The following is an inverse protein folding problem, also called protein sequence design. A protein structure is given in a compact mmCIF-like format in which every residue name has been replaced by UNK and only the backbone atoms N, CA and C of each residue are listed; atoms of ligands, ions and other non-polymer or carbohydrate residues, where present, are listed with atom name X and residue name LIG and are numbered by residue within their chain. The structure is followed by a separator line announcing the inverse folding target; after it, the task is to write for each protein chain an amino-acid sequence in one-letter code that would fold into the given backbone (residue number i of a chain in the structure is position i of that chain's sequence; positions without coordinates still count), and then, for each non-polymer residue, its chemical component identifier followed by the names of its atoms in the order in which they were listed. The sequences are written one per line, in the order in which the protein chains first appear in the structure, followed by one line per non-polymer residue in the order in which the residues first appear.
data_IF_156475858823
#
_entry.id   IF_156475858823
#
_cell.length_a   1.000
_cell.length_b   1.000
_cell.length_c   1.000
_cell.angle_alpha   90.00
_cell.angle_beta   90.00
_cell.angle_gamma   90.00
#
_symmetry.space_group_name_H-M   'P 1'
#
loop_
_entity.id
_entity.type
_entity.pdbx_description
1 polymer ?
#
# COMPACT_ATOMS: atom_id res chain seq x y z
N UNK A 1 0.52 -17.00 -4.17
CA UNK A 1 0.45 -17.06 -2.95
C UNK A 1 -0.41 -16.41 -2.32
N UNK A 2 -1.22 -15.41 -2.62
CA UNK A 2 -2.13 -14.43 -2.23
C UNK A 2 -3.53 -15.27 -1.83
N UNK A 3 -3.80 -16.26 -3.15
CA UNK A 3 -5.57 -17.27 -3.10
C UNK A 3 -4.97 -18.17 -1.89
N UNK A 4 -3.75 -19.05 -1.59
CA UNK A 4 -3.31 -19.77 -0.42
C UNK A 4 -3.78 -19.03 0.85
N UNK A 5 -3.23 -17.84 0.89
CA UNK A 5 -3.30 -16.89 2.69
C UNK A 5 -4.33 -16.63 2.65
N UNK A 6 -5.38 -16.12 1.32
CA UNK A 6 -6.59 -15.97 1.79
C UNK A 6 -7.53 -17.34 1.99
N UNK A 7 -7.31 -18.45 1.34
CA UNK A 7 -7.75 -19.47 1.58
C UNK A 7 -7.63 -20.32 3.01
N UNK A 8 -6.51 -20.12 3.06
CA UNK A 8 -5.99 -20.89 5.13
C UNK A 8 -6.80 -19.83 5.82
N UNK A 9 -6.66 -18.18 5.74
CA UNK A 9 -7.28 -17.34 6.71
C UNK A 9 -8.71 -17.85 6.80
N UNK A 10 -9.50 -17.89 5.69
CA UNK A 10 -10.95 -18.56 5.77
C UNK A 10 -10.88 -20.08 6.45
N UNK A 11 -9.89 -20.77 6.55
CA UNK A 11 -10.36 -22.13 7.22
C UNK A 11 -10.14 -21.68 8.50
N UNK A 12 -9.20 -21.46 9.00
CA UNK A 12 -9.08 -21.00 10.38
C UNK A 12 -10.13 -19.60 10.65
N UNK A 13 -10.56 -19.21 10.12
CA UNK A 13 -11.75 -18.33 10.51
C UNK A 13 -13.08 -19.66 10.73
N UNK A 14 -13.39 -20.23 10.06
CA UNK A 14 -14.72 -20.95 10.12
C UNK A 14 -14.04 -22.31 11.24
N UNK A 15 -12.72 -22.92 11.87
CA UNK A 15 -12.34 -23.81 12.43
C UNK A 15 -12.67 -22.96 13.91
N UNK A 16 -12.30 -21.54 13.94
CA UNK A 16 -12.46 -21.19 15.12
C UNK A 16 -13.78 -20.72 15.55
N UNK A 17 -14.45 -20.43 14.58
CA UNK A 17 -15.68 -19.71 14.70
C UNK A 17 -17.10 -21.16 15.40
N UNK A 18 -16.82 -22.54 14.76
CA UNK A 18 -17.38 -23.55 15.17
C UNK A 18 -16.89 -24.10 16.09
N UNK A 19 -15.52 -23.77 16.48
CA UNK A 19 -15.27 -23.92 18.30
C UNK A 19 -15.91 -23.02 19.03
N UNK A 20 -16.17 -22.09 18.86
CA UNK A 20 -16.44 -21.05 19.59
C UNK A 20 -18.27 -21.09 19.84
N UNK A 21 -19.20 -21.33 18.92
CA UNK A 21 -20.22 -21.93 19.04
C UNK A 21 -20.12 -23.53 19.64
N UNK A 22 -19.36 -24.54 18.81
CA UNK A 22 -19.49 -25.47 20.32
C UNK A 22 -18.84 -25.47 21.88
N UNK A 23 -18.33 -24.76 22.07
CA UNK A 23 -17.41 -24.02 23.57
C UNK A 23 -18.82 -23.09 24.06
N UNK A 24 -19.65 -22.21 23.65
CA UNK A 24 -20.52 -21.44 24.10
C UNK A 24 -22.07 -22.04 24.53
N UNK A 25 -22.45 -23.20 23.68
CA UNK A 25 -23.74 -24.24 23.77
C UNK A 25 -23.02 -25.00 24.73
N UNK A 26 -21.75 -25.21 25.28
CA UNK A 26 -21.55 -26.43 26.11
C UNK A 26 -21.30 -25.42 27.49
N UNK A 27 -21.03 -24.41 27.61
CA UNK A 27 -20.78 -23.13 28.52
C UNK A 27 -22.29 -23.09 29.17
N UNK A 28 -23.32 -22.73 28.51
CA UNK A 28 -24.35 -22.17 28.55
C UNK A 28 -25.47 -23.57 29.13
N UNK A 29 -25.24 -24.48 28.30
CA UNK A 29 -25.75 -25.91 28.60
C UNK A 29 -25.43 -26.59 30.50
N UNK A 30 -24.69 -25.65 30.78
CA UNK A 30 -24.61 -26.53 32.46
C UNK A 30 -23.27 -27.28 32.19
N UNK A 31 -22.42 -28.35 31.44
CA UNK A 31 -21.75 -28.90 31.41
C UNK A 31 -20.32 -27.91 31.38
N UNK A 32 -20.45 -27.60 32.32
CA UNK A 32 -19.16 -26.87 32.52
C UNK A 32 -17.77 -27.48 33.12
N UNK A 33 -17.24 -28.05 32.12
CA UNK A 33 -15.82 -28.11 32.56
C UNK A 33 -14.91 -26.90 32.36
N UNK A 34 -13.32 -26.73 33.02
CA UNK A 34 -12.77 -25.75 32.79
C UNK A 34 -12.48 -25.89 31.58
N UNK A 35 -12.10 -26.85 30.21
CA UNK A 35 -11.73 -27.19 29.24
C UNK A 35 -12.56 -26.05 28.03
N UNK A 36 -13.73 -26.28 28.48
CA UNK A 36 -15.07 -25.25 27.43
C UNK A 36 -14.54 -23.80 27.28
N UNK A 37 -14.40 -22.40 28.69
CA UNK A 37 -14.08 -21.67 28.78
C UNK A 37 -12.48 -21.20 27.75
N UNK A 38 -11.74 -22.17 28.43
CA UNK A 38 -10.18 -22.32 27.52
C UNK A 38 -10.40 -22.11 25.98
N UNK A 39 -11.40 -23.72 25.68
CA UNK A 39 -11.39 -23.53 24.56
C UNK A 39 -12.18 -22.23 23.35
N UNK A 40 -13.26 -21.87 24.36
CA UNK A 40 -13.36 -20.46 23.72
C UNK A 40 -12.86 -19.08 23.71
N UNK A 41 -11.62 -19.08 24.50
CA UNK A 41 -10.29 -18.36 24.26
C UNK A 41 -9.83 -18.47 23.12
N UNK A 42 -9.13 -20.13 23.01
CA UNK A 42 -8.57 -20.53 22.10
C UNK A 42 -8.85 -19.57 20.62
N UNK A 43 -10.49 -20.32 20.49
CA UNK A 43 -11.27 -20.39 19.43
C UNK A 43 -11.49 -19.09 19.17
N UNK A 44 -11.36 -17.58 19.65
CA UNK A 44 -11.48 -16.50 19.37
C UNK A 44 -9.66 -15.46 19.12
N UNK A 45 -8.96 -16.21 19.56
CA UNK A 45 -7.28 -15.97 19.64
C UNK A 45 -6.85 -16.79 17.94
N UNK A 46 -8.00 -17.60 17.32
CA UNK A 46 -7.49 -18.26 15.97
C UNK A 46 -8.78 -17.37 14.99
N UNK A 47 -9.45 -17.07 15.62
CA UNK A 47 -10.12 -15.73 14.53
C UNK A 47 -9.82 -14.60 14.83
N UNK A 48 -9.02 -13.97 15.74
CA UNK A 48 -8.38 -12.95 15.37
C UNK A 48 -6.83 -12.90 14.70
N UNK A 49 -6.30 -14.25 14.77
CA UNK A 49 -4.93 -14.76 13.92
C UNK A 49 -5.49 -14.35 12.08
N UNK A 50 -6.53 -14.79 12.45
CA UNK A 50 -6.94 -14.92 10.68
C UNK A 50 -7.39 -13.58 10.18
N UNK A 51 -7.84 -12.89 11.32
CA UNK A 51 -7.92 -11.04 10.90
C UNK A 51 -6.45 -10.65 10.17
N UNK A 52 -5.58 -10.66 11.15
CA UNK A 52 -4.71 -10.37 11.44
C UNK A 52 -3.76 -10.60 9.56
N UNK A 53 -3.90 -11.84 9.80
CA UNK A 53 -3.17 -12.37 8.33
C UNK A 53 -4.13 -11.69 7.43
N UNK A 54 -5.29 -11.56 7.12
CA UNK A 54 -6.06 -10.73 6.10
C UNK A 54 -4.98 -9.53 6.00
N UNK A 55 -5.27 -8.36 7.23
CA UNK A 55 -4.59 -6.89 7.09
C UNK A 55 -3.33 -7.23 7.20
N UNK A 56 -2.42 -8.31 7.17
CA UNK A 56 -1.25 -8.33 6.60
C UNK A 56 -1.25 -8.16 4.74
N UNK A 57 -1.39 -9.28 4.33
CA UNK A 57 -1.94 -10.04 3.22
C UNK A 57 -2.60 -8.34 2.15
N UNK A 58 -3.56 -7.61 2.97
CA UNK A 58 -3.68 -6.03 2.39
C UNK A 58 -2.88 -5.13 2.21
N UNK A 59 -2.01 -5.14 3.72
CA UNK A 59 -0.79 -4.23 3.69
C UNK A 59 -0.01 -4.28 2.67
N UNK A 60 0.58 -5.43 2.67
CA UNK A 60 1.46 -5.90 1.44
C UNK A 60 1.13 -5.33 -0.06
N UNK A 61 -0.12 -5.79 -0.15
CA UNK A 61 -0.71 -5.19 -1.39
C UNK A 61 -0.52 -3.51 -1.78
N UNK A 62 -0.70 -3.04 -0.38
CA UNK A 62 -0.88 -1.45 -1.02
C UNK A 62 0.88 -1.19 -0.72
N UNK A 63 1.14 -1.49 -0.04
CA UNK A 63 2.87 -1.42 0.08
C UNK A 63 3.56 -1.83 -1.84
N UNK A 64 3.23 -2.94 -2.09
CA UNK A 64 3.64 -3.44 -3.52
C UNK A 64 2.91 -2.28 -4.13
N UNK A 65 1.60 -1.87 -4.26
CA UNK A 65 0.75 -1.17 -5.15
C UNK A 65 1.32 0.58 -5.09
N UNK A 66 2.01 0.63 -3.79
CA UNK A 66 3.17 1.96 -3.92
C UNK A 66 4.47 1.78 -4.45
N UNK A 67 4.96 0.67 -3.87
CA UNK A 67 6.49 0.82 -4.98
C UNK A 67 6.07 0.68 -6.63
N UNK A 68 5.10 -0.38 -7.01
CA UNK A 68 5.03 -0.03 -8.51
C UNK A 68 5.64 0.62 -8.74
N UNK A 69 6.18 1.68 -9.31
CA UNK A 69 6.91 2.62 -9.85
C UNK A 69 6.08 3.63 -10.91
N UNK A 70 5.03 3.87 -9.87
CA UNK A 70 3.75 5.00 -10.49
C UNK A 70 4.89 6.16 -9.86
N UNK A 71 5.21 5.88 -8.39
CA UNK A 71 6.08 7.44 -8.11
C UNK A 71 7.77 7.27 -8.92
N UNK A 72 7.97 6.37 -9.15
CA UNK A 72 9.64 6.43 -10.10
C UNK A 72 8.81 6.77 -11.69
N UNK A 73 7.90 6.86 -11.97
CA UNK A 73 7.40 7.24 -13.13
C UNK A 73 7.30 9.08 -13.42
N UNK A 74 6.57 9.65 -11.91
CA UNK A 74 5.71 10.41 -11.85
C UNK A 74 7.56 11.64 -11.72
N UNK A 75 8.70 10.81 -10.87
CA UNK A 75 9.82 11.67 -10.51
C UNK A 75 10.43 11.62 -11.55
N UNK A 76 10.30 10.78 -12.98
CA UNK A 76 11.13 10.77 -14.32
C UNK A 76 10.53 12.03 -14.84
N UNK A 77 9.09 11.75 -14.86
CA UNK A 77 8.52 13.35 -16.15
C UNK A 77 9.07 14.09 -14.77
N UNK A 78 8.82 14.57 -13.95
CA UNK A 78 9.32 15.87 -13.19
C UNK A 78 10.55 16.03 -13.59
N UNK A 79 11.80 15.01 -13.34
CA UNK A 79 12.85 15.26 -13.54
C UNK A 79 13.01 15.96 -15.19
N UNK A 80 12.75 15.23 -16.30
CA UNK A 80 12.69 15.66 -17.75
C UNK A 80 12.13 17.03 -17.73
N UNK A 81 11.40 17.34 -17.40
CA UNK A 81 10.24 18.57 -16.92
C UNK A 81 11.48 19.71 -16.24
N UNK A 82 11.96 19.19 -15.88
CA UNK A 82 13.14 20.12 -15.49
C UNK A 82 14.03 20.84 -15.98
N UNK A 83 14.64 19.11 -16.63
CA UNK A 83 15.63 19.56 -17.51
C UNK A 83 15.64 20.27 -18.93
N UNK A 84 13.54 20.15 -19.62
CA UNK A 84 13.56 20.89 -20.70
C UNK A 84 13.33 22.41 -19.71
N UNK A 85 12.80 22.48 -18.90
CA UNK A 85 12.93 24.02 -18.38
C UNK A 85 14.10 24.67 -18.49
N UNK A 86 15.37 24.51 -17.65
CA UNK A 86 16.68 24.50 -17.83
C UNK A 86 17.61 24.73 -18.89
N UNK A 87 16.73 24.20 -19.91
CA UNK A 87 17.31 23.85 -21.60
C UNK A 87 16.55 25.27 -22.36
N UNK A 88 15.14 25.49 -21.92
CA UNK A 88 14.51 27.09 -23.00
C UNK A 88 14.91 27.51 -21.94
N UNK A 89 15.09 28.23 -20.83
CA UNK A 89 15.80 29.08 -20.03
C UNK A 89 16.97 29.60 -20.97
N UNK A 90 18.04 28.31 -20.86
CA UNK A 90 19.43 28.63 -21.12
C UNK A 90 19.06 29.14 -22.59
N UNK A 91 18.93 28.48 -23.23
CA UNK A 91 19.86 28.44 -24.87
C UNK A 91 18.53 29.87 -25.49
N UNK A 92 17.35 30.01 -25.29
CA UNK A 92 16.37 30.87 -25.74
C UNK A 92 16.45 32.40 -25.12
N UNK A 93 17.03 32.51 -23.91
CA UNK A 93 17.07 33.48 -23.46
C UNK A 93 18.46 34.16 -23.54
N UNK A 94 19.36 33.42 -23.72
CA UNK A 94 21.18 33.70 -24.70
C UNK A 94 21.21 34.31 -25.72
N UNK A 95 19.69 33.40 -26.67
CA UNK A 95 20.00 33.53 -28.11
C UNK A 95 18.90 35.05 -28.38
N UNK A 96 17.90 35.03 -27.09
CA UNK A 96 17.85 36.87 -26.99
C UNK A 96 18.43 37.76 -26.72
N UNK A 97 19.18 37.70 -26.00
CA UNK A 97 19.97 38.87 -25.51
C UNK A 97 21.45 38.79 -26.67
N UNK A 98 21.97 38.12 -27.20
CA UNK A 98 22.53 38.62 -27.83
C UNK A 98 22.20 39.19 -29.46
N UNK A 99 20.56 38.73 -30.07
CA UNK A 99 20.07 39.38 -30.84
C UNK A 99 19.77 40.88 -30.42
N UNK A 100 19.03 40.85 -29.11
CA UNK A 100 18.87 42.11 -28.95
C UNK A 100 20.22 43.37 -28.69
N UNK A 101 21.20 42.83 -28.41
CA UNK A 101 22.88 43.41 -28.20
C UNK A 101 23.01 43.55 -29.97
N UNK A 102 22.77 42.46 -30.81
CA UNK A 102 23.11 43.36 -32.20
C UNK A 102 22.27 44.18 -32.57
N UNK A 103 20.96 44.10 -32.72
CA UNK A 103 20.12 45.02 -32.66
C UNK A 103 20.40 46.38 -31.98
N UNK A 104 20.47 46.44 -31.12
CA UNK A 104 20.88 48.05 -30.02
C UNK A 104 22.38 48.99 -31.09
N UNK A 105 23.59 48.06 -31.30
CA UNK A 105 24.78 48.11 -32.08
C UNK A 105 24.28 48.06 -33.46
N UNK A 106 23.43 47.78 -34.33
CA UNK A 106 22.57 48.47 -35.78
C UNK A 106 21.72 50.15 -35.82
N UNK A 107 21.24 50.09 -34.82
CA UNK A 107 20.37 51.24 -34.02
C UNK A 107 21.31 52.47 -33.82
N UNK A 108 22.06 52.07 -33.14
CA UNK A 108 23.11 53.14 -32.10
C UNK A 108 24.06 53.56 -33.33
N UNK A 109 24.53 52.73 -34.42
CA UNK A 109 25.44 53.46 -35.60
C UNK A 109 24.51 54.12 -36.30
#
# INVERSE_FOLDING_TARGET
MKSRVLILAMCLFFIGFILSIFSLINVLTHKTGISYPIQLILACLLMICSALLVARAELTQIENRMDSGKWNELDARVRELERKKGRVSSWRFTDLEYRVAELEKKVGD
#
